data_IF_184502226956
#
_entry.id   IF_184502226956
#
_cell.length_a   1.000
_cell.length_b   1.000
_cell.length_c   1.000
_cell.angle_alpha   90.00
_cell.angle_beta   90.00
_cell.angle_gamma   90.00
#
_symmetry.space_group_name_H-M   'P 1'
#
loop_
_entity.id
_entity.type
_entity.pdbx_description
1 polymer ?
#
# COMPACT_ATOMS: atom_id res chain seq x y z
N UNK A 1 -18.24 -1.66 -28.51
CA UNK A 1 -17.47 -2.09 -27.66
C UNK A 1 -17.58 -2.97 -27.20
N UNK A 2 -16.99 -3.89 -26.80
CA UNK A 2 -17.36 -4.91 -25.95
C UNK A 2 -17.15 -4.28 -23.84
N UNK A 3 -18.41 -5.07 -23.43
CA UNK A 3 -18.29 -4.07 -22.21
C UNK A 3 -16.68 -4.02 -21.14
N UNK A 4 -15.78 -4.87 -21.82
CA UNK A 4 -14.62 -5.30 -21.18
C UNK A 4 -13.52 -4.86 -21.79
N UNK A 5 -13.67 -3.29 -23.20
CA UNK A 5 -12.71 -2.91 -24.14
C UNK A 5 -11.38 -1.77 -23.24
N UNK A 6 -11.97 -1.72 -21.77
CA UNK A 6 -11.48 -0.74 -20.89
C UNK A 6 -10.29 -1.44 -19.45
N UNK A 7 -10.80 -2.69 -19.75
CA UNK A 7 -9.45 -3.58 -18.85
C UNK A 7 -8.53 -3.53 -19.69
N UNK A 8 -7.51 -3.52 -18.68
CA UNK A 8 -6.17 -4.17 -18.74
C UNK A 8 -5.97 -5.63 -18.78
N UNK A 9 -6.13 -5.67 -17.46
CA UNK A 9 -5.69 -6.80 -16.63
C UNK A 9 -6.45 -7.01 -15.30
N UNK A 10 -6.87 -7.89 -14.78
CA UNK A 10 -7.05 -8.24 -13.58
C UNK A 10 -6.19 -9.36 -12.55
N UNK A 11 -5.80 -8.88 -11.48
CA UNK A 11 -4.95 -9.53 -10.98
C UNK A 11 -5.54 -9.93 -9.85
N UNK A 12 -5.59 -11.76 -9.62
CA UNK A 12 -6.29 -12.45 -8.32
C UNK A 12 -4.93 -11.99 -7.33
N UNK A 13 -5.34 -11.99 -5.84
CA UNK A 13 -4.86 -11.92 -5.12
C UNK A 13 -4.13 -13.27 -5.11
N UNK A 14 -3.01 -13.37 -4.31
CA UNK A 14 -2.07 -14.82 -3.69
C UNK A 14 -2.19 -14.28 -1.82
N UNK A 15 -3.24 -15.54 -1.20
CA UNK A 15 -3.25 -15.17 0.29
C UNK A 15 -1.85 -16.06 0.98
N UNK A 16 -1.41 -15.00 1.74
CA UNK A 16 -0.23 -15.37 2.73
C UNK A 16 -0.99 -15.55 4.24
N UNK A 17 -0.47 -16.17 4.88
CA UNK A 17 -0.57 -17.12 6.09
C UNK A 17 0.30 -16.21 6.95
N UNK A 18 -0.20 -15.26 8.07
CA UNK A 18 0.72 -14.81 8.96
C UNK A 18 1.07 -14.95 10.36
N UNK A 19 0.36 -16.21 10.31
CA UNK A 19 -0.01 -16.75 11.83
C UNK A 19 -1.29 -16.11 12.49
N UNK A 20 -1.17 -15.10 13.17
CA UNK A 20 -2.54 -14.21 13.48
C UNK A 20 -3.84 -13.92 12.34
N UNK A 21 -3.47 -13.66 11.20
CA UNK A 21 -4.08 -13.25 10.25
C UNK A 21 -3.52 -13.21 8.92
N UNK A 22 -4.47 -13.26 7.84
CA UNK A 22 -4.34 -13.28 6.41
C UNK A 22 -3.79 -11.82 5.59
N UNK A 23 -2.83 -12.02 4.85
CA UNK A 23 -3.07 -10.86 3.97
C UNK A 23 -3.17 -11.31 2.24
N UNK A 24 -3.66 -10.83 1.63
CA UNK A 24 -3.51 -10.81 0.00
C UNK A 24 -3.34 -10.07 -0.87
N UNK A 25 -1.44 -10.04 -1.06
CA UNK A 25 -0.87 -9.55 -1.97
C UNK A 25 -1.81 -9.69 -3.67
N UNK A 26 -1.64 -8.37 -4.32
CA UNK A 26 -1.92 -8.32 -5.70
C UNK A 26 -0.68 -7.63 -6.49
N UNK A 27 0.03 -6.90 -5.75
CA UNK A 27 1.31 -6.95 -6.63
C UNK A 27 2.27 -6.89 -5.50
N UNK A 28 3.39 -7.69 -5.83
CA UNK A 28 3.95 -7.76 -7.52
C UNK A 28 3.33 -9.35 -7.54
N UNK A 29 3.16 -9.88 -8.84
CA UNK A 29 2.39 -11.03 -9.38
C UNK A 29 3.45 -11.15 -10.38
N UNK A 30 3.24 -12.38 -10.84
CA UNK A 30 3.88 -12.99 -11.87
C UNK A 30 3.54 -12.15 -13.76
N UNK A 31 2.18 -11.63 -13.44
CA UNK A 31 1.54 -10.85 -14.56
C UNK A 31 1.78 -9.53 -14.36
N UNK A 32 1.55 -8.73 -13.29
CA UNK A 32 2.11 -7.34 -13.41
C UNK A 32 2.99 -7.33 -11.75
N UNK A 33 4.00 -6.41 -12.29
CA UNK A 33 4.95 -6.28 -11.35
C UNK A 33 4.41 -4.78 -10.23
N UNK A 34 3.87 -4.21 -11.33
CA UNK A 34 3.94 -2.86 -10.94
C UNK A 34 2.56 -2.12 -11.43
N UNK A 35 1.95 -0.50 -11.23
CA UNK A 35 0.60 -0.21 -11.09
C UNK A 35 1.20 1.54 -11.28
N UNK A 36 1.72 2.22 -12.16
CA UNK A 36 2.27 3.89 -11.58
C UNK A 36 3.70 3.10 -10.43
N UNK A 37 3.38 4.22 -9.60
CA UNK A 37 4.49 3.86 -8.65
C UNK A 37 4.59 2.34 -7.34
N UNK A 38 3.51 2.11 -7.45
CA UNK A 38 3.12 0.80 -6.37
C UNK A 38 3.59 -0.67 -7.31
N UNK A 39 4.46 -0.69 -6.30
CA UNK A 39 5.00 -2.30 -6.42
C UNK A 39 4.85 -3.29 -5.53
N UNK A 40 4.52 -2.82 -4.43
CA UNK A 40 3.46 -4.30 -3.99
C UNK A 40 2.22 -3.45 -2.98
N UNK A 41 1.09 -4.14 -3.03
CA UNK A 41 0.07 -3.97 -2.42
C UNK A 41 -0.77 -4.98 -1.62
N UNK A 42 -0.82 -4.71 -0.70
CA UNK A 42 -1.37 -6.28 0.77
C UNK A 42 -2.62 -5.59 0.80
N UNK A 43 -3.64 -6.11 0.85
CA UNK A 43 -5.05 -6.31 1.93
C UNK A 43 -4.51 -7.31 2.82
N UNK A 44 -5.05 -6.54 4.06
CA UNK A 44 -5.24 -7.60 5.32
C UNK A 44 -6.47 -7.24 5.85
N UNK A 45 -7.04 -8.61 6.64
CA UNK A 45 -8.21 -8.58 7.49
C UNK A 45 -9.30 -7.98 6.69
N UNK A 46 -10.80 -8.43 7.30
CA UNK A 46 -11.09 -7.90 8.20
C UNK A 46 -10.82 -9.16 9.54
N UNK A 47 -9.47 -8.70 10.15
CA UNK A 47 -9.50 -9.68 11.39
C UNK A 47 -9.79 -9.59 12.56
N UNK A 48 -10.50 -10.63 13.73
CA UNK A 48 -10.39 -10.06 14.83
C UNK A 48 -9.41 -11.01 15.48
N UNK A 49 -8.85 -10.46 16.28
CA UNK A 49 -7.74 -10.83 16.94
C UNK A 49 -8.04 -11.74 18.50
N UNK A 50 -7.42 -12.51 19.12
CA UNK A 50 -7.77 -13.03 20.48
C UNK A 50 -7.30 -12.01 21.45
N UNK A 51 -7.89 -11.84 22.98
CA UNK A 51 -7.14 -11.33 23.79
C UNK A 51 -5.63 -11.54 23.88
N UNK A 52 -5.00 -10.46 24.40
CA UNK A 52 -3.68 -10.39 24.30
C UNK A 52 -2.99 -10.51 23.41
N UNK A 53 -3.52 -11.03 21.88
CA UNK A 53 -2.85 -11.02 20.71
C UNK A 53 -3.00 -9.68 20.45
N UNK A 54 -1.86 -10.07 19.06
CA UNK A 54 -1.82 -8.65 18.05
C UNK A 54 -0.99 -9.26 17.11
N UNK A 55 -1.21 -8.07 16.02
CA UNK A 55 0.63 -7.67 14.86
C UNK A 55 1.16 -7.83 15.70
N UNK A 56 2.54 -8.52 15.38
CA UNK A 56 3.78 -7.97 16.34
C UNK A 56 4.76 -8.31 14.82
N UNK A 57 4.72 -7.37 13.81
CA UNK A 57 5.97 -7.29 12.57
C UNK A 57 7.57 -6.79 13.25
N UNK A 58 8.51 -7.59 13.58
CA UNK A 58 9.83 -6.70 14.40
C UNK A 58 10.51 -6.48 13.33
N UNK A 59 11.00 -5.57 13.47
CA UNK A 59 12.39 -4.92 13.16
C UNK A 59 12.72 -5.51 11.65
N UNK A 60 12.50 -5.07 10.48
CA UNK A 60 13.08 -5.46 9.29
C UNK A 60 13.36 -4.12 8.32
N UNK A 61 14.49 -4.08 7.52
CA UNK A 61 14.76 -2.97 6.51
C UNK A 61 14.08 -3.17 5.14
N UNK A 62 14.38 -1.71 4.65
CA UNK A 62 13.53 -1.72 3.33
C UNK A 62 14.91 -0.51 2.96
N UNK A 63 14.76 -0.28 1.40
CA UNK A 63 15.94 0.46 0.57
C UNK A 63 15.00 0.58 -0.63
N UNK A 64 15.14 2.30 -0.87
CA UNK A 64 14.68 2.20 -2.49
C UNK A 64 13.15 2.43 -2.42
N UNK A 65 12.49 2.87 -1.54
CA UNK A 65 10.72 2.65 -1.46
C UNK A 65 10.29 3.53 -0.51
N UNK A 66 9.13 3.83 -0.81
CA UNK A 66 7.95 4.19 0.62
C UNK A 66 6.94 3.53 0.61
N UNK A 67 7.16 3.33 2.21
CA UNK A 67 5.83 2.48 2.59
C UNK A 67 4.67 3.25 2.67
N UNK A 68 3.00 3.08 2.89
CA UNK A 68 2.12 3.62 3.00
C UNK A 68 1.00 2.58 4.06
N UNK A 69 0.57 3.05 5.29
CA UNK A 69 -0.17 2.26 5.65
C UNK A 69 -1.49 3.09 5.64
N UNK A 70 -2.66 2.35 5.24
CA UNK A 70 -3.90 3.11 5.16
C UNK A 70 -4.86 1.77 6.24
N UNK A 71 -5.14 2.71 7.27
CA UNK A 71 -6.10 1.26 7.84
C UNK A 71 -7.79 1.62 7.40
N UNK A 72 -8.52 0.60 7.74
CA UNK A 72 -9.85 0.91 7.67
C UNK A 72 -10.43 0.56 8.91
N UNK A 73 -9.70 -0.11 9.76
CA UNK A 73 -9.90 -0.30 11.40
C UNK A 73 -8.93 -0.98 11.90
N UNK A 74 -8.85 -0.45 13.15
CA UNK A 74 -7.83 -1.07 14.23
C UNK A 74 -7.01 0.01 14.26
N UNK A 75 -5.68 -0.24 14.69
CA UNK A 75 -4.83 0.37 14.91
C UNK A 75 -2.90 -0.14 14.84
N UNK A 76 -2.12 0.03 14.50
CA UNK A 76 -0.55 -0.11 14.27
C UNK A 76 -0.05 1.08 15.09
N UNK A 77 0.97 0.36 15.72
CA UNK A 77 2.22 1.16 16.44
C UNK A 77 3.54 1.24 15.53
N UNK A 78 3.72 1.99 14.72
CA UNK A 78 5.02 2.23 14.18
C UNK A 78 6.34 3.08 14.79
N UNK A 79 7.85 2.09 14.67
CA UNK A 79 8.92 2.98 15.28
C UNK A 79 9.37 2.73 14.19
N UNK A 80 10.74 3.61 14.18
CA UNK A 80 12.04 3.23 12.59
C UNK A 80 12.92 4.17 13.35
N UNK A 81 13.86 3.75 12.59
CA UNK A 81 15.28 3.94 12.97
C UNK A 81 15.70 5.45 12.20
N UNK A 82 14.73 6.58 12.09
CA UNK A 82 14.75 7.97 12.40
C UNK A 82 14.79 8.50 13.51
N UNK A 83 13.62 7.23 14.25
CA UNK A 83 13.64 7.85 15.69
C UNK A 83 11.69 8.08 15.92
N UNK A 84 11.51 7.81 14.58
CA UNK A 84 9.74 8.12 14.39
C UNK A 84 9.02 7.03 15.64
N UNK A 85 7.66 8.00 16.65
CA UNK A 85 6.95 6.89 16.65
C UNK A 85 5.27 7.43 16.29
N UNK A 86 4.62 6.30 15.61
CA UNK A 86 3.21 6.96 15.52
C UNK A 86 2.53 5.81 15.67
N UNK A 87 1.30 5.95 16.71
CA UNK A 87 -0.12 5.23 16.17
C UNK A 87 -0.92 5.18 15.45
N UNK A 88 -0.92 4.57 14.12
CA UNK A 88 -1.83 4.73 13.02
C UNK A 88 -3.16 4.32 12.96
N UNK A 89 -4.22 5.14 12.90
CA UNK A 89 -5.13 5.01 12.81
C UNK A 89 -6.27 4.84 11.93
N UNK A 90 -7.59 4.41 11.58
CA UNK A 90 -8.17 5.04 10.21
C UNK A 90 -8.66 6.55 10.08
N UNK A 91 -8.12 6.90 8.48
CA UNK A 91 -8.14 8.50 8.41
C UNK A 91 -6.72 8.98 8.60
N UNK A 92 -5.93 8.62 8.80
CA UNK A 92 -4.28 8.50 8.73
C UNK A 92 -3.80 7.57 8.19
N UNK A 93 -2.52 9.30 6.93
CA UNK A 93 -1.82 8.44 6.28
C UNK A 93 -0.31 8.32 7.32
N UNK A 94 0.29 7.38 6.71
CA UNK A 94 1.69 6.77 7.71
C UNK A 94 2.64 6.37 6.02
N UNK A 95 3.34 7.83 5.95
CA UNK A 95 4.30 7.34 4.74
C UNK A 95 5.19 7.18 5.31
N UNK A 96 6.02 6.15 5.19
CA UNK A 96 7.35 6.19 5.72
C UNK A 96 8.40 6.24 4.04
N UNK A 97 9.33 7.09 4.35
CA UNK A 97 10.68 7.15 3.29
C UNK A 97 11.37 5.88 3.58
N UNK A 98 12.33 4.94 2.76
CA UNK A 98 12.85 4.55 2.83
C UNK A 98 14.50 5.09 2.40
N UNK A 99 14.57 5.32 1.19
CA UNK A 99 15.66 6.15 0.27
C UNK A 99 16.57 5.27 0.81
N UNK A 100 17.77 5.46 0.60
CA UNK A 100 18.89 4.86 1.17
C UNK A 100 18.91 3.85 2.31
N UNK A 101 17.93 3.86 3.11
CA UNK A 101 17.57 2.59 3.73
C UNK A 101 17.47 3.20 5.32
N UNK A 102 16.03 2.18 6.15
CA UNK A 102 15.56 2.93 6.99
C UNK A 102 15.01 0.88 7.55
N UNK A 103 14.71 1.18 9.08
CA UNK A 103 14.72 -0.50 10.04
C UNK A 103 13.35 0.25 10.45
N UNK A 104 12.16 -0.57 10.18
CA UNK A 104 10.98 -0.40 11.51
C UNK A 104 10.32 -1.44 11.51
N UNK A 105 9.36 -1.08 12.50
CA UNK A 105 8.68 -2.00 12.80
C UNK A 105 7.03 -2.10 13.33
N UNK A 106 6.02 -2.76 12.97
CA UNK A 106 4.76 -2.62 13.12
C UNK A 106 3.80 -3.47 14.52
N UNK A 107 3.64 -2.71 15.25
CA UNK A 107 2.66 -3.53 16.40
C UNK A 107 1.79 -3.52 16.69
N UNK A 108 0.79 -4.02 17.06
CA UNK A 108 -0.47 -3.60 17.88
C UNK A 108 -0.40 -3.17 19.25
N UNK A 109 -1.29 -1.76 19.17
CA UNK A 109 -1.15 -0.72 20.44
C UNK A 109 -1.56 -2.18 21.83
N UNK A 110 -0.66 -1.55 22.96
CA UNK A 110 -1.01 -2.83 24.05
C UNK A 110 -2.32 -2.48 24.67
N UNK A 111 -3.22 -1.47 24.55
CA UNK A 111 -4.36 -0.90 24.71
C UNK A 111 -5.47 -1.55 24.26
N UNK A 112 -5.21 -1.94 22.66
CA UNK A 112 -5.54 -2.60 21.83
C UNK A 112 -5.94 -4.46 22.08
N UNK A 113 -4.69 -4.94 22.28
CA UNK A 113 -4.62 -6.27 22.63
C UNK A 113 -5.11 -6.93 23.61
N UNK A 114 -5.41 -5.62 24.89
CA UNK A 114 -6.38 -6.06 26.11
C UNK A 114 -7.59 -5.81 25.56
N UNK A 115 -7.81 -5.52 24.57
CA UNK A 115 -9.66 -5.84 24.22
C UNK A 115 -10.08 -6.62 22.79
N UNK A 116 -8.73 -7.14 22.70
CA UNK A 116 -9.25 -8.24 21.17
C UNK A 116 -8.85 -6.89 20.17
N UNK A 117 -7.57 -7.10 19.22
CA UNK A 117 -7.32 -5.97 18.05
C UNK A 117 -8.16 -6.25 17.10
N UNK A 118 -9.17 -5.47 16.67
CA UNK A 118 -9.74 -5.53 15.21
C UNK A 118 -8.35 -5.21 13.97
N UNK A 119 -8.14 -5.86 13.14
CA UNK A 119 -7.35 -5.25 12.04
C UNK A 119 -7.90 -5.39 10.44
N UNK A 120 -8.12 -4.18 9.97
CA UNK A 120 -8.42 -4.71 8.52
C UNK A 120 -8.04 -2.79 7.75
N UNK A 121 -6.98 -3.40 6.67
CA UNK A 121 -6.60 -2.00 5.78
C UNK A 121 -5.38 -2.51 4.59
N UNK A 122 -4.84 -1.71 4.30
CA UNK A 122 -3.84 -2.11 2.62
C UNK A 122 -2.75 -1.35 3.78
N UNK A 123 -1.84 -2.35 2.89
CA UNK A 123 -0.31 -2.12 2.71
C UNK A 123 -0.15 -1.75 1.70
N UNK A 124 1.07 -0.67 1.25
CA UNK A 124 1.41 -0.72 0.47
C UNK A 124 2.94 0.45 0.13
N UNK A 125 3.46 -0.32 -1.06
CA UNK A 125 4.61 0.56 -1.51
C UNK A 125 4.84 0.99 -2.61
N UNK A 126 5.62 2.40 -2.66
CA UNK A 126 5.61 2.76 -4.30
C UNK A 126 7.20 2.85 -4.12
N UNK A 127 7.90 2.36 -5.13
CA UNK A 127 9.34 2.39 -5.48
C UNK A 127 9.29 3.85 -6.00
N UNK A 128 10.34 3.98 -5.37
CA UNK A 128 11.36 5.69 -5.70
C UNK A 128 11.53 5.55 -7.60
N UNK A 129 11.47 6.77 -7.99
CA UNK A 129 11.76 7.06 -9.24
C UNK A 129 13.23 7.19 -9.61
N UNK A 130 13.85 7.12 -10.45
CA UNK A 130 14.96 7.16 -10.97
C UNK A 130 15.77 8.54 -10.62
N UNK A 131 17.19 8.37 -9.64
CA UNK A 131 17.69 9.37 -8.92
C UNK A 131 16.92 10.21 -7.90
N UNK A 132 16.04 9.47 -7.33
CA UNK A 132 15.10 9.21 -6.13
C UNK A 132 15.65 8.04 -4.83
N UNK A 133 16.57 6.97 -5.44
CA UNK A 133 16.34 5.82 -4.48
C UNK A 133 16.86 5.82 -3.21
N UNK A 134 18.36 6.89 -3.55
CA UNK A 134 19.16 7.10 -2.29
C UNK A 134 18.81 7.97 -1.15
N UNK A 135 17.53 8.98 -1.61
CA UNK A 135 17.37 10.09 -0.38
C UNK A 135 17.13 9.83 0.93
N UNK A 136 17.24 10.41 1.61
CA UNK A 136 17.23 10.70 3.35
C UNK A 136 15.87 10.13 3.45
N UNK A 137 16.28 8.92 4.86
CA UNK A 137 15.04 7.88 5.21
C UNK A 137 14.43 9.28 5.60
N UNK A 138 12.67 8.97 5.60
CA UNK A 138 11.88 10.08 6.20
C UNK A 138 10.41 8.93 6.68
N UNK A 139 9.75 9.93 7.47
CA UNK A 139 8.27 9.64 8.62
C UNK A 139 7.39 10.89 8.27
N UNK A 140 6.45 10.33 7.59
CA UNK A 140 5.51 11.86 7.67
C UNK A 140 3.73 10.91 7.96
N UNK A 141 3.11 11.10 9.13
CA UNK A 141 1.72 11.21 9.51
C UNK A 141 0.79 12.24 9.34
N UNK A 142 0.48 11.98 8.67
CA UNK A 142 -0.95 13.11 7.56
C UNK A 142 -2.23 12.72 8.60
N UNK A 143 -3.13 13.68 8.92
CA UNK A 143 -4.51 13.30 9.26
C UNK A 143 -5.49 14.31 8.58
N UNK A 144 -5.13 15.27 7.80
CA UNK A 144 -5.75 16.19 7.26
C UNK A 144 -6.04 15.95 6.11
N UNK A 145 -6.51 15.04 5.41
CA UNK A 145 -6.76 14.93 4.12
C UNK A 145 -8.13 15.23 3.30
N UNK A 146 -7.81 15.49 1.84
CA UNK A 146 -9.05 16.39 1.12
C UNK A 146 -9.79 15.39 1.19
N UNK A 147 -11.33 15.37 1.46
CA UNK A 147 -12.81 14.05 0.86
C UNK A 147 -13.55 15.07 0.34
N UNK A 148 -13.58 14.51 -0.73
CA UNK A 148 -14.77 14.89 -1.52
C UNK A 148 -16.10 13.61 -1.40
N UNK A 149 -16.75 14.47 -1.53
CA UNK A 149 -18.58 14.01 -1.46
C UNK A 149 -19.64 14.39 -2.48
N UNK A 150 -19.65 13.31 -3.59
CA UNK A 150 -20.72 13.90 -4.20
C UNK A 150 -21.36 12.78 -4.64
N UNK A 151 -22.68 12.68 -5.12
CA UNK A 151 -23.20 11.48 -5.98
C UNK A 151 -23.70 10.07 -5.01
N UNK A 152 -23.75 10.56 -3.74
CA UNK A 152 -23.43 9.14 -2.89
C UNK A 152 -22.44 8.78 -2.64
N UNK A 153 -21.02 8.99 -3.10
CA UNK A 153 -19.77 8.63 -2.90
C UNK A 153 -19.47 9.63 -1.94
N UNK A 154 -17.96 9.19 -1.32
CA UNK A 154 -17.46 9.86 -0.23
C UNK A 154 -15.73 8.99 -0.53
N UNK A 155 -15.14 10.32 -0.98
CA UNK A 155 -13.54 9.58 -1.40
C UNK A 155 -12.77 10.64 -0.71
N UNK A 156 -11.30 9.65 -0.04
CA UNK A 156 -10.52 10.21 0.65
C UNK A 156 -9.44 10.14 0.14
N UNK A 157 -8.90 11.44 -0.43
CA UNK A 157 -7.61 11.24 -1.11
C UNK A 157 -6.00 11.22 -0.45
N UNK A 158 -5.61 9.92 -0.47
CA UNK A 158 -4.54 9.43 0.53
C UNK A 158 -3.02 10.42 -0.24
N UNK A 159 -3.24 10.02 -1.25
CA UNK A 159 -1.85 10.77 -2.03
C UNK A 159 -2.50 11.61 -3.72
N UNK A 160 -1.39 12.21 -3.97
CA UNK A 160 -1.63 13.07 -5.06
C UNK A 160 -2.87 14.12 -5.44
N UNK A 161 -3.26 14.03 -6.36
CA UNK A 161 -4.64 14.87 -6.69
C UNK A 161 -5.48 14.17 -7.81
N UNK A 162 -7.08 14.18 -7.51
CA UNK A 162 -7.87 13.97 -7.67
C UNK A 162 -9.25 14.43 -7.61
N UNK A 163 -9.81 14.88 -8.25
CA UNK A 163 -10.82 15.48 -8.30
C UNK A 163 -11.15 16.60 -8.38
N UNK A 164 -9.97 17.50 -8.23
CA UNK A 164 -9.45 18.93 -8.26
C UNK A 164 -8.87 19.43 -6.77
N UNK A 165 -8.61 18.46 -6.07
CA UNK A 165 -8.06 18.49 -4.77
C UNK A 165 -6.37 17.58 -4.42
N UNK A 166 -5.97 18.14 -4.15
CA UNK A 166 -4.16 17.60 -3.66
C UNK A 166 -4.57 17.20 -2.14
N UNK A 167 -3.90 15.67 -2.15
CA UNK A 167 -3.16 15.54 -0.72
C UNK A 167 -2.33 16.12 -0.33
N UNK A 168 -1.40 16.40 1.22
CA UNK A 168 -0.33 17.17 1.27
C UNK A 168 0.66 15.92 1.87
N UNK A 169 -0.02 14.40 1.28
CA UNK A 169 1.10 13.44 1.72
C UNK A 169 2.12 13.40 0.06
N UNK A 170 3.65 13.72 1.05
CA UNK A 170 4.75 13.77 -0.26
C UNK A 170 4.58 12.78 -1.32
N UNK A 171 5.01 12.78 -2.79
CA UNK A 171 4.64 12.25 -3.39
C UNK A 171 6.24 12.42 -4.36
N UNK A 172 7.18 11.17 -4.23
CA UNK A 172 8.27 11.41 -4.93
C UNK A 172 8.45 10.89 -6.70
N UNK A 173 6.89 10.58 -7.24
CA UNK A 173 6.64 10.30 -8.48
C UNK A 173 5.03 10.51 -8.75
N UNK A 174 4.60 11.07 -10.09
CA UNK A 174 3.37 11.44 -10.04
C UNK A 174 2.56 10.40 -9.68
N UNK A 175 1.27 10.08 -8.64
CA UNK A 175 0.75 9.36 -8.10
C UNK A 175 -0.40 9.58 -7.40
N UNK A 176 -1.67 8.94 -7.43
CA UNK A 176 -2.55 8.76 -7.41
C UNK A 176 -3.36 7.76 -6.04
N UNK A 177 -3.62 8.06 -5.45
CA UNK A 177 -4.53 7.23 -4.09
C UNK A 177 -4.88 7.46 -3.63
N UNK A 178 -6.78 6.88 -3.16
CA UNK A 178 -7.57 7.26 -2.96
C UNK A 178 -8.30 5.33 -2.06
N UNK A 179 -9.34 6.10 -1.22
CA UNK A 179 -10.32 5.31 -0.77
C UNK A 179 -11.35 6.05 -1.05
N UNK A 180 -12.60 5.20 -1.81
CA UNK A 180 -13.76 5.90 -2.24
C UNK A 180 -15.01 4.65 -1.61
N UNK A 181 -15.75 5.44 -0.73
CA UNK A 181 -16.76 4.77 0.04
C UNK A 181 -17.97 5.08 -0.91
N UNK A 182 -18.67 4.64 -1.30
CA UNK A 182 -20.39 4.33 -1.83
C UNK A 182 -20.84 3.93 -0.74
N UNK A 183 -21.97 4.93 -1.02
CA UNK A 183 -23.34 4.21 -0.67
C UNK A 183 -24.15 3.62 -1.66
N UNK A 184 -25.73 3.10 -1.56
CA UNK A 184 -26.03 2.60 -1.99
C UNK A 184 -26.76 3.49 -3.15
N UNK A 185 -26.74 3.34 -4.28
CA UNK A 185 -27.10 4.31 -5.36
C UNK A 185 -26.03 4.76 -5.49
N UNK A 186 -24.79 4.84 -4.72
CA UNK A 186 -23.65 6.22 -5.33
C UNK A 186 -22.57 6.27 -6.02
N UNK A 187 -21.63 7.14 -6.74
CA UNK A 187 -21.27 6.87 -7.75
C UNK A 187 -20.22 8.18 -8.26
N UNK A 188 -18.69 8.33 -8.22
CA UNK A 188 -18.27 9.10 -8.64
C UNK A 188 -17.28 8.74 -9.69
N UNK A 189 -17.29 9.50 -11.00
CA UNK A 189 -15.75 9.23 -12.22
C UNK A 189 -14.50 9.05 -11.58
N UNK A 190 -13.82 7.87 -12.41
CA UNK A 190 -12.31 7.63 -12.14
C UNK A 190 -11.62 8.26 -13.37
N UNK A 191 -11.18 8.83 -13.01
CA UNK A 191 -10.08 10.22 -14.28
C UNK A 191 -9.24 9.66 -15.11
N UNK A 192 -8.81 9.89 -16.27
CA UNK A 192 -7.92 9.70 -16.83
C UNK A 192 -6.48 10.02 -16.67
N UNK A 193 -6.21 10.80 -16.33
CA UNK A 193 -5.09 11.68 -16.56
C UNK A 193 -3.47 10.91 -16.08
N UNK A 194 -3.64 9.89 -15.28
CA UNK A 194 -2.43 8.90 -14.54
C UNK A 194 -2.03 7.71 -15.63
N UNK A 195 -0.95 7.69 -15.74
CA UNK A 195 -0.39 6.74 -16.55
C UNK A 195 -0.96 5.56 -16.72
N UNK A 196 -0.90 4.75 -15.29
CA UNK A 196 -1.87 3.88 -15.24
C UNK A 196 -2.07 3.43 -13.84
N UNK A 197 -3.27 3.05 -13.74
CA UNK A 197 -4.52 3.40 -12.74
C UNK A 197 -5.34 1.66 -12.71
N UNK A 198 -5.29 1.42 -11.34
CA UNK A 198 -6.64 0.20 -11.03
C UNK A 198 -7.00 0.73 -9.72
N UNK A 199 -8.39 -0.04 -10.10
CA UNK A 199 -9.54 -0.20 -8.73
C UNK A 199 -9.16 -1.53 -7.92
N UNK A 200 -9.52 -1.57 -6.55
CA UNK A 200 -9.42 -2.70 -5.48
C UNK A 200 -10.96 -2.88 -4.94
N UNK A 201 -11.84 -3.69 -5.42
CA UNK A 201 -13.06 -3.50 -3.90
C UNK A 201 -12.40 -4.21 -3.38
N UNK A 202 -12.56 -3.43 -1.95
CA UNK A 202 -11.84 -3.82 -0.52
C UNK A 202 -13.10 -4.24 0.44
N UNK A 203 -14.65 -3.99 -0.19
CA UNK A 203 -15.76 -4.14 0.78
C UNK A 203 -16.71 -3.81 0.13
N UNK A 204 -17.65 -4.60 0.57
CA UNK A 204 -19.51 -4.77 -0.08
C UNK A 204 -19.46 -4.95 -2.03
N UNK A 205 -20.11 -4.17 -2.62
CA UNK A 205 -19.98 -4.43 -3.65
C UNK A 205 -20.22 -3.16 -4.66
N UNK A 206 -19.26 -2.96 -5.85
CA UNK A 206 -18.87 -2.20 -6.56
C UNK A 206 -18.65 -2.44 -8.17
N UNK A 207 -19.49 -1.46 -9.28
CA UNK A 207 -18.75 -1.89 -10.70
C UNK A 207 -18.05 -0.79 -11.12
N UNK A 208 -17.36 -0.95 -11.85
CA UNK A 208 -16.40 -0.09 -12.82
C UNK A 208 -17.17 0.22 -14.38
N UNK A 209 -17.46 0.73 -15.21
CA UNK A 209 -17.42 1.03 -16.25
C UNK A 209 -19.20 0.09 -16.50
N UNK A 210 -19.94 -0.28 -15.46
CA UNK A 210 -20.54 -1.28 -15.86
C UNK A 210 -20.47 -2.69 -15.59
N UNK A 211 -18.97 -2.89 -15.37
CA UNK A 211 -18.54 -4.66 -14.89
C UNK A 211 -18.81 -4.45 -13.52
N UNK A 212 -18.79 -5.53 -12.49
CA UNK A 212 -19.03 -5.99 -11.53
C UNK A 212 -17.29 -5.96 -10.55
N UNK A 213 -16.92 -5.72 -9.70
CA UNK A 213 -15.84 -6.02 -9.10
C UNK A 213 -15.72 -6.89 -8.47
N UNK A 214 -14.68 -8.28 -8.35
CA UNK A 214 -14.62 -9.27 -7.40
C UNK A 214 -13.94 -8.61 -6.57
N UNK A 215 -14.28 -8.99 -5.45
CA UNK A 215 -13.40 -8.72 -4.06
C UNK A 215 -11.82 -9.10 -3.95
N UNK A 216 -11.45 -8.16 -3.62
CA UNK A 216 -10.08 -7.97 -3.61
C UNK A 216 -9.18 -8.52 -4.35
N UNK A 217 -9.50 -8.55 -6.06
CA UNK A 217 -9.28 -8.70 -7.18
C UNK A 217 -8.83 -7.41 -7.20
N UNK A 218 -7.73 -6.61 -7.89
CA UNK A 218 -7.00 -5.63 -8.70
C UNK A 218 -7.55 -5.67 -10.08
N UNK A 219 -7.90 -4.80 -10.21
CA UNK A 219 -8.54 -4.28 -11.79
C UNK A 219 -7.92 -3.48 -12.27
N UNK A 220 -6.98 -3.54 -13.39
CA UNK A 220 -6.03 -2.23 -14.12
C UNK A 220 -6.60 -2.23 -15.16
N UNK A 221 -6.57 -0.84 -15.71
CA UNK A 221 -7.48 -0.17 -16.28
C UNK A 221 -6.78 0.46 -17.21
N UNK A 222 -7.19 0.21 -18.48
CA UNK A 222 -5.87 0.98 -19.43
C UNK A 222 -6.13 2.28 -19.42
N UNK A 223 -4.72 2.94 -19.79
CA UNK A 223 -4.57 4.81 -20.22
C UNK A 223 -5.85 5.66 -20.83
N UNK A 224 -6.05 6.77 -20.49
CA UNK A 224 -7.03 7.51 -21.27
C UNK A 224 -8.50 7.23 -21.21
N UNK A 225 -8.85 6.14 -20.74
CA UNK A 225 -10.41 5.87 -20.35
C UNK A 225 -11.37 6.51 -19.44
N UNK A 226 -11.78 7.57 -19.42
CA UNK A 226 -12.76 8.04 -18.16
C UNK A 226 -13.84 6.94 -17.48
N UNK A 227 -13.74 6.62 -16.65
CA UNK A 227 -14.75 5.74 -16.02
C UNK A 227 -15.30 5.79 -15.14
N UNK A 228 -16.81 5.27 -15.02
CA UNK A 228 -17.43 5.49 -13.14
C UNK A 228 -17.51 4.43 -12.63
N UNK A 229 -17.05 4.79 -11.69
CA UNK A 229 -17.47 3.84 -10.32
C UNK A 229 -18.23 4.05 -9.52
N UNK A 230 -19.56 2.70 -9.24
CA UNK A 230 -20.97 2.90 -8.55
C UNK A 230 -21.29 1.80 -8.23
N UNK A 231 -21.98 1.74 -7.30
CA UNK A 231 -22.54 0.64 -6.56
C UNK A 231 -24.18 1.06 -6.28
N UNK A 232 -24.64 -0.01 -6.40
CA UNK A 232 -26.43 -0.27 -6.20
C UNK A 232 -26.88 -0.67 -4.68
N UNK A 233 -25.63 -1.32 -3.99
CA UNK A 233 -25.82 -1.27 -2.54
C UNK A 233 -24.56 -0.87 -1.51
N UNK A 234 -23.98 -0.24 -1.60
CA UNK A 234 -22.65 0.33 -1.19
C UNK A 234 -21.50 -1.16 -1.06
N UNK A 235 -20.79 0.27 -1.25
CA UNK A 235 -18.97 -0.63 -1.11
C UNK A 235 -18.16 0.16 -0.83
N UNK A 236 -17.01 -0.51 -0.71
CA UNK A 236 -14.99 0.44 -0.97
C UNK A 236 -14.55 -0.35 -1.58
N UNK A 237 -13.81 1.09 -1.82
CA UNK A 237 -12.92 0.91 -3.01
C UNK A 237 -11.89 1.37 -2.97
N UNK A 238 -10.41 0.76 -3.58
CA UNK A 238 -9.15 1.17 -3.18
C UNK A 238 -8.77 1.63 -4.95
N UNK A 239 -8.70 3.58 -5.37
CA UNK A 239 -7.89 3.65 -6.16
C UNK A 239 -6.18 3.63 -6.22
N UNK A 240 -5.86 3.31 -6.92
CA UNK A 240 -4.06 3.75 -7.10
C UNK A 240 -3.83 3.71 -8.51
N UNK A 241 -2.89 4.61 -8.48
CA UNK A 241 -1.74 4.68 -9.87
C UNK A 241 -1.05 5.76 -9.68
N UNK A 242 -0.47 5.95 -10.94
CA UNK A 242 0.56 7.22 -11.06
C UNK A 242 1.34 7.21 -12.42
N UNK A 243 2.64 7.68 -12.51
CA UNK A 243 3.48 8.11 -13.55
C UNK A 243 4.04 6.22 -13.64
N UNK A 244 4.08 5.93 -15.20
CA UNK A 244 4.76 4.81 -15.22
C UNK A 244 6.51 4.46 -15.20
N UNK A 245 7.17 4.06 -14.31
CA UNK A 245 8.23 3.67 -14.68
C UNK A 245 8.79 3.34 -15.64
N UNK A 246 9.70 3.92 -16.88
CA UNK A 246 10.41 3.45 -17.41
C UNK A 246 11.83 2.44 -17.56
N UNK A 247 12.42 2.60 -16.09
CA UNK A 247 13.41 1.76 -15.88
C UNK A 247 12.80 0.43 -14.54
N UNK A 248 12.64 -0.92 -15.26
CA UNK A 248 12.33 -1.74 -14.13
C UNK A 248 13.17 -1.44 -13.04
N UNK A 249 11.87 -1.96 -11.51
CA UNK A 249 12.43 -2.40 -10.55
C UNK A 249 12.56 -3.59 -9.81
N UNK A 250 13.96 -4.57 -9.47
CA UNK A 250 13.97 -5.30 -8.78
C UNK A 250 12.96 -5.20 -7.53
N UNK A 251 12.96 -6.57 -7.15
CA UNK A 251 12.29 -6.77 -5.73
C UNK A 251 13.02 -8.28 -5.31
N UNK A 252 13.52 -7.97 -3.94
CA UNK A 252 14.26 -8.81 -3.36
C UNK A 252 13.75 -9.02 -1.84
N UNK A 253 13.06 -9.56 -1.32
CA UNK A 253 12.12 -9.62 0.18
C UNK A 253 11.47 -8.24 0.52
N UNK A 254 12.35 -7.65 1.14
CA UNK A 254 11.76 -6.23 1.70
C UNK A 254 12.67 -4.87 0.81
N UNK A 255 13.52 -5.51 -0.03
CA UNK A 255 14.54 -4.69 -0.88
C UNK A 255 13.99 -4.51 -2.32
N UNK A 256 14.28 -2.94 -2.42
CA UNK A 256 13.70 -2.74 -3.90
C UNK A 256 14.82 -1.88 -4.41
N UNK A 257 15.21 -1.66 -5.95
CA UNK A 257 15.29 -0.93 -6.43
C UNK A 257 15.93 -1.34 -7.83
N UNK A 258 16.10 -0.06 -9.02
CA UNK A 258 16.70 -0.19 -10.12
C UNK A 258 17.91 -0.83 -10.20
N UNK A 259 18.89 -1.09 -9.23
CA UNK A 259 19.94 -1.76 -9.33
C UNK A 259 20.32 -3.47 -8.59
N UNK A 260 20.56 -4.36 -9.63
CA UNK A 260 20.35 -5.72 -8.76
C UNK A 260 21.91 -5.51 -7.65
N UNK A 261 22.51 -4.72 -7.94
CA UNK A 261 24.04 -5.21 -6.72
C UNK A 261 23.54 -4.22 -5.85
N UNK A 262 22.62 -3.01 -5.84
CA UNK A 262 22.29 -2.46 -4.59
C UNK A 262 21.77 -2.91 -3.59
N UNK A 263 20.63 -4.12 -4.12
CA UNK A 263 19.84 -5.06 -3.35
C UNK A 263 20.98 -5.88 -2.84
N UNK A 264 22.21 -6.55 -3.26
CA UNK A 264 23.16 -7.34 -2.89
C UNK A 264 23.80 -6.94 -1.86
N UNK A 265 24.49 -5.45 -2.03
CA UNK A 265 24.94 -4.81 -0.94
C UNK A 265 24.20 -4.53 -0.18
N UNK A 266 22.59 -3.90 -0.01
CA UNK A 266 21.63 -4.05 1.53
C UNK A 266 21.17 -5.68 2.14
N UNK A 267 21.29 -6.66 1.04
CA UNK A 267 21.57 -7.64 1.62
C UNK A 267 22.40 -8.48 2.76
N UNK A 268 24.19 -8.07 1.97
CA UNK A 268 24.84 -7.72 2.62
C UNK A 268 25.13 -7.03 4.55
N UNK A 269 24.99 -5.79 4.29
CA UNK A 269 24.30 -4.88 4.96
C UNK A 269 23.34 -5.02 6.13
N UNK A 270 21.91 -5.85 5.94
CA UNK A 270 21.86 -6.40 6.85
C UNK A 270 22.37 -7.51 7.38
N UNK A 271 22.49 -8.18 6.81
CA UNK A 271 23.67 -9.75 8.03
C UNK A 271 24.33 -9.42 8.37
N UNK A 272 25.26 -8.20 8.21
CA UNK A 272 26.39 -7.34 9.18
C UNK A 272 25.97 -6.35 10.20
N UNK A 273 24.78 -6.23 10.25
CA UNK A 273 24.24 -5.18 11.33
C UNK A 273 24.02 -3.91 11.04
N UNK A 274 24.57 -3.44 9.48
CA UNK A 274 25.11 -2.04 8.94
C UNK A 274 23.99 -1.28 8.98
N UNK A 275 22.64 -1.64 9.22
CA UNK A 275 21.48 -0.67 9.28
C UNK A 275 21.59 -0.10 10.69
N UNK A 276 20.58 1.17 10.74
CA UNK A 276 20.34 1.71 11.93
C UNK A 276 19.50 0.54 12.94
N UNK A 277 19.63 0.77 14.12
CA UNK A 277 18.57 0.07 15.36
C UNK A 277 17.51 1.20 15.36
N UNK A 278 16.10 0.49 15.44
CA UNK A 278 14.94 0.80 16.03
C UNK A 278 14.94 1.53 17.59
N UNK A 279 14.85 2.93 17.46
CA UNK A 279 14.96 3.06 19.27
C UNK A 279 13.67 2.76 19.78
N UNK A 280 13.86 1.96 21.02
CA UNK A 280 12.74 1.04 21.73
C UNK A 280 11.99 -0.13 21.30
N UNK A 281 12.84 -0.45 19.98
CA UNK A 281 12.53 -1.99 19.46
C UNK A 281 13.69 -2.58 18.98
N UNK A 282 14.70 -3.01 19.52
CA UNK A 282 15.97 -3.55 19.24
C UNK A 282 16.47 -4.60 19.88
N UNK A 283 15.70 -5.36 20.63
CA UNK A 283 16.06 -6.90 21.08
C UNK A 283 15.54 -7.53 20.15
N UNK A 284 15.23 -7.47 19.23
CA UNK A 284 14.95 -8.56 17.90
C UNK A 284 14.32 -8.09 16.93
N UNK A 285 14.83 -9.02 15.25
CA UNK A 285 14.48 -8.44 14.27
C UNK A 285 13.97 -9.79 13.57
N UNK A 286 13.83 -9.30 12.18
CA UNK A 286 13.87 -10.15 11.00
C UNK A 286 15.21 -10.63 10.71
N UNK A 287 15.37 -12.04 10.31
CA UNK A 287 16.32 -12.04 9.87
C UNK A 287 16.46 -12.54 8.15
N UNK A 288 17.60 -11.89 7.57
CA UNK A 288 17.80 -11.90 6.37
C UNK A 288 16.99 -13.02 5.59
N UNK A 289 16.13 -13.59 4.93
CA UNK A 289 15.52 -15.32 4.53
C UNK A 289 16.50 -15.65 3.19
N UNK A 290 17.06 -16.92 3.54
CA UNK A 290 17.72 -17.60 2.66
C UNK A 290 17.26 -17.86 1.13
N UNK A 291 15.46 -17.97 1.78
CA UNK A 291 14.69 -17.28 0.51
C UNK A 291 14.05 -17.11 0.53
N UNK A 292 13.20 -15.78 -0.47
CA UNK A 292 12.52 -14.88 -0.28
C UNK A 292 11.13 -15.33 -0.38
N UNK A 293 9.75 -15.43 0.49
CA UNK A 293 8.40 -15.67 0.03
C UNK A 293 8.14 -15.00 -1.08
N UNK A 294 8.64 -13.78 -1.51
CA UNK A 294 8.17 -12.73 -2.34
C UNK A 294 9.29 -13.20 -3.52
N UNK A 295 8.23 -13.23 -4.62
CA UNK A 295 9.11 -13.37 -6.25
C UNK A 295 9.74 -12.57 -6.34
N UNK A 296 10.73 -12.66 -6.74
CA UNK A 296 12.01 -11.65 -7.74
C UNK A 296 11.38 -11.69 -9.07
N UNK A 297 11.10 -10.59 -9.76
CA UNK A 297 10.82 -10.75 -11.00
C UNK A 297 12.12 -9.66 -11.72
N UNK A 298 12.26 -10.66 -12.89
CA UNK A 298 13.38 -9.88 -13.96
C UNK A 298 12.94 -8.66 -14.02
#
# INVERSE_FOLDING_TARGET
MTNEDFIEQIVTPVTHDLGSFEVRRVLPSRARSMVGPFIFVDQFGPAHLQLGEGMDVRPHPHINLATVTWLFQGAIDHRDSVGSFATIRPGQVNLMTAGRGIVHSERSPQDDRRKGPELYGMQTWLALPDGREEIDPAFEAITDLPIIEDAGARATIVMGELWGASAPTTTHAATIYAEIVLGPGGSIPVEAHADERAVMLVGGKASIGGLPLNLYELTILRPGIPLKLDSEAGGRVMLLGGEAFATPRHVWWNFVSSSRERIEQAKDDWRQGRFPIVPGDAEEFIPIPDRPKTVSYP
#
